data_IF_390728967647
#
_entry.id   IF_390728967647
#
_cell.length_a   1.000
_cell.length_b   1.000
_cell.length_c   1.000
_cell.angle_alpha   90.00
_cell.angle_beta   90.00
_cell.angle_gamma   90.00
#
_symmetry.space_group_name_H-M   'P 1'
#
loop_
_entity.id
_entity.type
_entity.pdbx_description
1 polymer ?
#
# COMPACT_ATOMS: atom_id res chain seq x y z
N UNK A 1 11.48 -9.39 15.01
CA UNK A 1 10.36 -8.25 14.44
C UNK A 1 9.31 -8.97 14.62
N UNK A 2 7.40 -8.77 15.03
CA UNK A 2 6.30 -9.32 14.96
C UNK A 2 6.12 -9.10 13.71
N UNK A 3 5.78 -7.76 13.08
CA UNK A 3 5.77 -7.49 11.25
C UNK A 3 6.63 -6.68 10.95
N UNK A 4 6.86 -6.51 9.55
CA UNK A 4 7.49 -5.52 8.78
C UNK A 4 6.86 -4.37 7.85
N UNK A 5 7.47 -3.72 8.36
CA UNK A 5 6.83 -2.27 7.73
C UNK A 5 7.62 -2.43 6.14
N UNK A 6 6.75 -2.72 4.85
CA UNK A 6 7.56 -2.10 3.83
C UNK A 6 7.18 -0.85 3.47
N UNK A 7 7.63 0.06 3.45
CA UNK A 7 6.69 1.54 3.25
C UNK A 7 7.00 2.68 2.18
N UNK A 8 6.14 3.58 1.88
CA UNK A 8 6.39 4.56 0.55
C UNK A 8 7.18 3.57 -0.57
N UNK A 9 6.29 2.28 -1.11
CA UNK A 9 6.86 1.93 -2.17
C UNK A 9 5.70 2.80 -3.49
N UNK A 10 6.42 3.29 -4.52
CA UNK A 10 6.17 3.82 -5.94
C UNK A 10 5.38 3.13 -6.55
N UNK A 11 5.70 1.83 -6.66
CA UNK A 11 4.90 1.37 -8.13
C UNK A 11 4.83 0.24 -7.91
N UNK A 12 4.09 -0.56 -9.14
CA UNK A 12 3.58 -2.04 -9.32
C UNK A 12 4.79 -2.71 -9.37
N UNK A 13 5.80 -2.69 -9.86
CA UNK A 13 7.14 -3.45 -9.84
C UNK A 13 7.75 -3.44 -8.98
N UNK A 14 7.53 -3.01 -8.04
CA UNK A 14 8.06 -3.31 -6.32
C UNK A 14 7.37 -3.71 -5.52
N UNK A 15 5.93 -3.16 -6.01
CA UNK A 15 4.78 -3.98 -4.87
C UNK A 15 4.62 -5.38 -5.48
N UNK A 16 4.67 -6.06 -6.29
CA UNK A 16 4.74 -7.35 -6.85
C UNK A 16 6.31 -7.94 -6.52
N UNK A 17 7.42 -7.30 -6.46
CA UNK A 17 8.71 -8.09 -5.84
C UNK A 17 8.85 -8.08 -4.63
N UNK A 18 8.02 -6.95 -3.90
CA UNK A 18 7.64 -7.37 -2.11
C UNK A 18 6.68 -7.95 -2.01
N UNK A 19 6.04 -8.42 -2.54
CA UNK A 19 5.01 -9.78 -2.63
C UNK A 19 5.64 -10.85 -2.69
N UNK A 20 6.54 -11.16 -3.61
CA UNK A 20 7.06 -12.21 -3.98
C UNK A 20 8.48 -12.40 -2.26
N UNK A 21 8.90 -11.39 -2.41
CA UNK A 21 10.06 -11.80 -0.92
C UNK A 21 9.20 -11.80 -0.13
N UNK A 22 8.22 -11.38 0.40
CA UNK A 22 7.51 -11.57 1.55
C UNK A 22 7.20 -12.85 1.86
N UNK A 23 6.44 -13.52 0.34
CA UNK A 23 6.27 -14.76 0.34
C UNK A 23 6.91 -15.69 0.51
N UNK A 24 8.69 -15.54 0.66
CA UNK A 24 9.25 -16.84 0.32
C UNK A 24 9.88 -16.44 1.66
N UNK A 25 9.80 -15.37 2.48
CA UNK A 25 10.39 -15.25 4.30
C UNK A 25 9.22 -15.48 4.77
N UNK A 26 8.00 -15.58 4.48
CA UNK A 26 6.85 -16.03 5.30
C UNK A 26 6.61 -15.44 6.77
N UNK A 27 7.42 -14.22 6.84
CA UNK A 27 7.27 -12.86 7.96
C UNK A 27 5.97 -12.28 7.77
N UNK A 28 4.70 -11.82 8.41
CA UNK A 28 4.00 -10.73 8.43
C UNK A 28 4.16 -9.26 7.90
N UNK A 29 3.81 -8.92 6.81
CA UNK A 29 4.18 -7.79 6.35
C UNK A 29 3.28 -6.49 6.39
N UNK A 30 3.09 -5.13 6.57
CA UNK A 30 1.98 -4.79 5.72
C UNK A 30 3.09 -3.68 4.38
N UNK A 31 1.84 -3.04 3.49
CA UNK A 31 2.98 -2.33 2.39
C UNK A 31 1.87 -1.59 2.58
N UNK A 32 2.86 -0.22 2.36
CA UNK A 32 1.95 1.34 2.43
C UNK A 32 2.26 1.64 0.93
N UNK A 33 1.80 2.65 0.61
CA UNK A 33 2.13 3.31 -1.15
C UNK A 33 2.17 4.87 -0.99
N UNK A 34 3.20 5.72 -1.77
CA UNK A 34 3.03 6.73 -2.02
C UNK A 34 2.17 7.05 -3.28
N UNK A 35 1.13 7.92 -3.45
CA UNK A 35 0.38 7.85 -4.27
C UNK A 35 0.70 10.05 -4.84
N UNK A 36 0.26 10.07 -5.68
CA UNK A 36 0.73 11.67 -6.29
C UNK A 36 -0.90 11.71 -6.56
N UNK A 37 -2.22 10.84 -6.67
CA UNK A 37 -3.67 11.63 -6.60
C UNK A 37 -4.35 10.55 -6.09
N UNK A 38 -5.84 10.78 -6.28
CA UNK A 38 -6.10 9.91 -5.26
C UNK A 38 -6.67 8.13 -5.95
N UNK A 39 -5.91 8.11 -7.55
CA UNK A 39 -5.82 6.76 -7.69
C UNK A 39 -4.67 5.96 -8.27
N UNK A 40 -3.91 6.96 -8.01
CA UNK A 40 -2.10 6.64 -8.86
C UNK A 40 -1.18 6.79 -8.01
N UNK A 41 -0.33 5.74 -7.80
CA UNK A 41 1.19 5.95 -7.38
C UNK A 41 2.12 6.69 -8.05
N UNK A 42 3.06 6.87 -7.14
CA UNK A 42 3.91 8.24 -7.84
C UNK A 42 4.38 7.75 -9.31
N UNK A 43 4.82 6.63 -10.06
CA UNK A 43 5.07 6.33 -11.26
C UNK A 43 3.86 6.33 -12.31
N UNK A 44 2.37 6.45 -11.62
CA UNK A 44 1.57 6.65 -12.75
C UNK A 44 0.70 5.36 -13.05
N UNK A 45 1.16 4.34 -11.62
CA UNK A 45 0.15 3.12 -12.04
C UNK A 45 -0.48 3.38 -10.99
N UNK A 46 -2.19 2.42 -11.33
CA UNK A 46 -3.06 2.38 -10.63
C UNK A 46 -2.96 1.66 -9.25
N UNK A 47 -3.30 2.58 -8.04
CA UNK A 47 -3.19 2.30 -6.34
C UNK A 47 -3.91 0.94 -6.02
N UNK A 48 -4.74 1.20 -7.01
CA UNK A 48 -5.86 -0.37 -6.52
C UNK A 48 -5.13 -1.44 -7.13
N UNK A 49 -4.64 -1.62 -8.51
CA UNK A 49 -4.03 -2.56 -9.16
C UNK A 49 -2.40 -2.92 -8.41
N UNK A 50 -1.49 -1.95 -7.66
CA UNK A 50 -0.43 -2.14 -6.40
C UNK A 50 -1.27 -3.12 -5.60
N UNK A 51 -2.34 -2.47 -4.50
CA UNK A 51 -2.99 -2.96 -3.76
C UNK A 51 -3.42 -4.50 -4.01
N UNK A 52 -4.20 -4.94 -5.02
CA UNK A 52 -4.46 -6.23 -5.81
C UNK A 52 -3.04 -6.80 -5.72
N UNK A 53 -2.01 -6.76 -5.92
CA UNK A 53 -1.24 -7.24 -6.23
C UNK A 53 -0.02 -7.78 -5.09
N UNK A 54 -0.15 -7.20 -3.75
CA UNK A 54 0.07 -7.11 -2.61
C UNK A 54 -0.67 -8.25 -1.83
N UNK A 55 -1.82 -8.04 -2.15
CA UNK A 55 -3.25 -9.13 -1.67
C UNK A 55 -3.38 -9.77 -1.59
N UNK A 56 -2.39 -10.70 -2.69
CA UNK A 56 -2.27 -11.93 -3.34
C UNK A 56 -1.28 -12.86 -2.40
N UNK A 57 -0.56 -12.16 -1.67
CA UNK A 57 0.35 -12.69 -0.96
C UNK A 57 -0.55 -12.60 0.54
N UNK A 58 -0.41 -14.16 1.56
CA UNK A 58 -0.84 -14.26 2.45
C UNK A 58 -0.19 -14.09 3.44
N UNK A 59 1.15 -13.67 3.59
CA UNK A 59 1.89 -13.28 4.90
C UNK A 59 1.79 -11.66 4.44
N UNK A 60 1.19 -11.05 3.56
CA UNK A 60 0.42 -9.57 3.36
C UNK A 60 -0.87 -9.21 4.45
N UNK A 61 -0.35 -9.01 5.77
CA UNK A 61 -1.59 -8.57 6.70
C UNK A 61 -2.49 -7.31 6.50
N UNK A 62 -1.86 -6.54 5.63
CA UNK A 62 -2.65 -4.95 5.37
C UNK A 62 -1.85 -4.44 4.68
N UNK A 63 -2.50 -3.47 3.46
CA UNK A 63 -1.91 -2.38 2.80
C UNK A 63 -2.73 -1.03 2.72
N UNK A 64 -2.26 0.14 1.79
CA UNK A 64 -2.64 1.37 2.13
C UNK A 64 -1.65 2.33 1.59
N UNK A 65 -1.69 3.31 2.79
CA UNK A 65 -1.16 4.92 1.99
C UNK A 65 -0.38 5.49 3.51
N UNK A 66 0.84 6.10 2.94
CA UNK A 66 1.76 6.68 3.45
C UNK A 66 2.33 7.80 2.78
N UNK A 67 3.18 8.66 3.47
CA UNK A 67 3.78 10.07 2.46
C UNK A 67 2.56 10.47 1.19
N UNK A 68 1.60 10.49 1.50
CA UNK A 68 0.55 11.34 0.51
C UNK A 68 0.15 12.54 0.98
N UNK A 69 -0.45 13.35 0.32
CA UNK A 69 -0.92 14.70 -0.13
C UNK A 69 -2.26 14.27 1.36
N UNK A 70 -2.92 14.66 2.43
CA UNK A 70 -4.28 14.28 2.91
C UNK A 70 -5.61 14.56 2.21
N UNK A 71 -5.50 15.61 1.44
CA UNK A 71 -6.75 15.01 0.62
C UNK A 71 -6.71 14.23 -0.49
N UNK A 72 -6.24 13.22 -0.66
CA UNK A 72 -5.88 12.08 -1.54
C UNK A 72 -6.57 10.99 -0.12
N UNK A 73 -6.68 10.70 0.50
CA UNK A 73 -6.32 9.97 1.37
C UNK A 73 -7.61 9.35 1.47
N UNK A 74 -8.95 10.04 2.02
CA UNK A 74 -9.98 9.55 1.45
C UNK A 74 -10.40 8.79 0.46
N UNK A 75 -10.06 9.35 -0.90
CA UNK A 75 -10.33 8.70 -2.18
C UNK A 75 -8.94 6.57 -2.33
N UNK A 76 -8.15 7.32 -1.63
CA UNK A 76 -7.36 6.24 -1.48
C UNK A 76 -7.64 4.95 -0.63
N UNK A 77 -8.31 5.70 0.93
CA UNK A 77 -8.81 4.44 1.75
C UNK A 77 -9.94 3.50 1.12
N UNK A 78 -11.31 4.24 0.66
CA UNK A 78 -12.26 3.64 -0.37
C UNK A 78 -11.44 3.01 -1.66
N UNK A 79 -10.82 3.44 -2.13
CA UNK A 79 -9.83 2.11 -3.22
C UNK A 79 -9.24 0.82 -2.84
N UNK A 80 -8.39 1.21 -1.63
CA UNK A 80 -7.91 0.34 -0.76
C UNK A 80 -9.21 -0.67 -0.16
N UNK A 81 -9.82 -0.26 0.44
CA UNK A 81 -10.80 -0.79 1.13
C UNK A 81 -11.37 -1.82 0.07
N UNK A 82 -11.77 -1.37 -1.08
CA UNK A 82 -12.51 -1.71 -2.41
C UNK A 82 -11.87 -3.29 -2.95
N UNK A 83 -10.74 -3.21 -2.71
CA UNK A 83 -9.66 -4.27 -3.86
C UNK A 83 -8.76 -5.34 -2.42
N UNK A 84 -8.94 -4.80 -1.38
CA UNK A 84 -8.06 -5.24 -0.54
C UNK A 84 -8.82 -6.55 0.54
N UNK A 85 -9.05 -7.66 0.22
CA UNK A 85 -9.56 -8.85 1.31
C UNK A 85 -10.24 -8.31 2.84
N UNK A 86 -11.34 -8.55 2.94
CA UNK A 86 -11.76 -8.14 4.31
C UNK A 86 -11.50 -8.53 5.19
N UNK A 87 -10.55 -9.66 5.51
CA UNK A 87 -9.71 -9.91 6.68
C UNK A 87 -8.33 -8.93 6.86
N UNK A 88 -7.93 -8.36 5.85
CA UNK A 88 -6.82 -7.55 5.93
C UNK A 88 -6.74 -6.28 6.16
N UNK A 89 -5.96 -5.42 7.10
CA UNK A 89 -5.76 -4.51 7.32
C UNK A 89 -5.75 -3.31 6.54
N UNK A 90 -6.32 -2.02 6.50
CA UNK A 90 -6.26 -0.85 5.69
C UNK A 90 -5.22 -0.10 6.56
N UNK A 91 -4.17 0.04 6.05
CA UNK A 91 -2.87 0.79 6.86
C UNK A 91 -2.39 2.48 6.23
N UNK A 92 -3.32 3.70 7.44
CA UNK A 92 -3.07 4.95 6.68
C UNK A 92 -2.22 5.54 7.92
N UNK A 93 -1.25 6.29 6.90
CA UNK A 93 -0.04 7.52 8.35
C UNK A 93 -0.28 8.70 7.30
N UNK A 94 -0.78 9.25 6.44
CA UNK A 94 -0.57 10.40 5.62
C UNK A 94 0.57 11.41 6.31
N UNK A 95 1.16 12.49 5.34
CA UNK A 95 1.86 13.70 5.67
C UNK A 95 0.72 14.76 6.84
N UNK A 96 1.69 15.11 7.14
CA UNK A 96 0.97 16.23 8.54
C UNK A 96 0.15 17.61 7.40
N UNK A 97 0.37 17.57 5.72
CA UNK A 97 0.09 18.38 5.16
C UNK A 97 0.77 19.64 4.82
N UNK A 98 2.19 19.61 5.45
CA UNK A 98 2.61 20.38 5.06
C UNK A 98 3.25 20.94 4.26
N UNK A 99 3.71 22.02 3.40
CA UNK A 99 3.90 22.30 1.98
C UNK A 99 5.40 22.77 2.27
N UNK A 100 6.64 22.28 1.93
CA UNK A 100 7.55 23.07 2.35
C UNK A 100 7.72 24.11 0.90
#
# INVERSE_FOLDING_TARGET
>A
CDVLACETVPCLLEARALARLIGDLQHPAWVTFSCRSETEVHSGELFADCVSAVAACEHIVGAGVNCTDPSFVSGLVKECRRVLPAEKHVVVYPNSGEVW
#
